data_IF_953465532990
#
_entry.id   IF_953465532990
#
_cell.length_a   1.000
_cell.length_b   1.000
_cell.length_c   1.000
_cell.angle_alpha   90.00
_cell.angle_beta   90.00
_cell.angle_gamma   90.00
#
_symmetry.space_group_name_H-M   'P 1'
#
loop_
_entity.id
_entity.type
_entity.pdbx_description
1 polymer ?
#
# COMPACT_ATOMS: atom_id res chain seq x y z
N UNK A 1 -14.43 -6.83 -22.23
CA UNK A 1 -14.72 -5.55 -21.32
C UNK A 1 -14.19 -6.07 -20.18
N UNK A 2 -12.97 -5.33 -19.79
CA UNK A 2 -11.71 -5.14 -18.99
C UNK A 2 -12.24 -5.41 -17.13
N UNK A 3 -12.03 -6.46 -16.75
CA UNK A 3 -12.62 -6.50 -15.36
C UNK A 3 -11.77 -5.53 -14.33
N UNK A 4 -12.23 -4.21 -14.35
CA UNK A 4 -11.84 -3.03 -13.58
C UNK A 4 -12.48 -3.71 -12.03
N UNK A 5 -11.37 -3.86 -11.77
CA UNK A 5 -11.32 -3.93 -9.81
C UNK A 5 -12.00 -3.36 -9.23
N UNK A 6 -12.62 -3.89 -8.26
CA UNK A 6 -13.60 -3.33 -7.17
C UNK A 6 -12.94 -1.98 -6.84
N UNK A 7 -11.38 -1.86 -6.19
CA UNK A 7 -11.00 -0.53 -5.85
C UNK A 7 -11.14 0.55 -7.01
N UNK A 8 -10.59 0.31 -8.32
CA UNK A 8 -11.02 1.14 -9.21
C UNK A 8 -12.23 1.59 -9.48
N UNK A 9 -13.60 1.14 -9.00
CA UNK A 9 -14.74 1.64 -8.97
C UNK A 9 -15.35 2.32 -8.21
N UNK A 10 -14.37 1.65 -7.29
CA UNK A 10 -15.41 2.46 -5.79
C UNK A 10 -14.33 3.91 -5.83
N UNK A 11 -13.19 3.65 -5.29
CA UNK A 11 -12.21 4.30 -4.68
C UNK A 11 -12.28 5.75 -6.07
N UNK A 12 -12.22 7.17 -5.80
CA UNK A 12 -11.48 7.88 -6.93
C UNK A 12 -10.35 8.21 -7.65
N UNK A 13 -9.84 8.10 -8.74
CA UNK A 13 -8.71 7.82 -9.67
C UNK A 13 -7.50 9.00 -8.38
N UNK A 14 -7.84 10.05 -7.86
CA UNK A 14 -6.80 11.22 -7.37
C UNK A 14 -6.66 10.38 -5.89
N UNK A 15 -7.38 9.48 -5.21
CA UNK A 15 -6.86 9.16 -3.69
C UNK A 15 -6.26 7.33 -4.54
N UNK A 16 -6.50 6.79 -5.22
CA UNK A 16 -5.89 5.91 -5.74
C UNK A 16 -4.20 5.98 -5.85
N UNK A 17 -4.19 7.63 -6.79
CA UNK A 17 -2.74 7.90 -7.08
C UNK A 17 -2.22 8.35 -6.06
N UNK A 18 -2.85 9.00 -5.19
CA UNK A 18 -1.92 9.38 -3.76
C UNK A 18 -2.00 8.21 -2.80
N UNK A 19 -2.64 7.18 -2.55
CA UNK A 19 -2.70 5.76 -1.82
C UNK A 19 -1.47 4.84 -2.80
N UNK A 20 -1.11 5.59 -3.76
CA UNK A 20 0.35 4.68 -4.49
C UNK A 20 1.35 5.50 -4.04
N UNK A 21 1.20 6.35 -4.10
CA UNK A 21 2.49 7.60 -4.11
C UNK A 21 2.85 7.40 -2.39
N UNK A 22 1.93 7.56 -1.20
CA UNK A 22 2.10 7.22 -0.58
C UNK A 22 2.75 5.81 0.04
N UNK A 23 2.29 4.60 -0.75
CA UNK A 23 3.19 3.42 -0.51
C UNK A 23 4.39 3.42 -1.04
N UNK A 24 5.04 4.56 -2.29
CA UNK A 24 6.21 4.79 -2.56
C UNK A 24 6.96 5.23 -1.54
N UNK A 25 6.45 6.11 -1.20
CA UNK A 25 7.08 7.22 0.02
C UNK A 25 8.12 6.36 1.00
N UNK A 26 6.53 5.48 1.92
CA UNK A 26 7.14 4.73 3.19
C UNK A 26 8.24 3.93 2.54
N UNK A 27 7.52 3.15 1.52
CA UNK A 27 8.77 1.57 1.01
C UNK A 27 10.50 2.30 0.73
N UNK A 28 10.38 3.65 0.38
CA UNK A 28 11.90 4.02 0.15
C UNK A 28 12.01 4.57 1.82
N UNK A 29 11.42 5.36 2.77
CA UNK A 29 11.91 6.02 3.87
C UNK A 29 12.30 3.79 4.63
N UNK A 30 11.52 3.33 4.90
CA UNK A 30 12.01 1.61 4.80
C UNK A 30 13.11 1.15 4.48
N UNK A 31 13.61 1.44 3.29
CA UNK A 31 14.97 1.01 2.85
C UNK A 31 15.50 1.99 3.46
N UNK A 32 15.84 2.92 3.18
CA UNK A 32 16.68 4.36 3.77
C UNK A 32 17.01 3.40 5.60
N UNK A 33 15.43 3.46 6.64
CA UNK A 33 15.77 3.04 7.79
C UNK A 33 17.02 1.37 7.45
N UNK A 34 16.50 0.24 7.04
CA UNK A 34 17.09 -1.26 6.71
C UNK A 34 18.81 -0.57 6.42
N UNK A 35 18.96 0.14 5.67
CA UNK A 35 20.30 0.49 5.27
C UNK A 35 21.26 1.45 6.44
N UNK A 36 20.66 2.02 7.22
CA UNK A 36 21.47 2.50 8.48
C UNK A 36 21.31 2.02 9.69
N UNK A 37 20.61 0.95 9.67
CA UNK A 37 20.40 -0.52 10.73
C UNK A 37 22.10 -1.16 10.64
N UNK A 38 21.97 -2.01 12.14
CA UNK A 38 22.71 -2.55 12.64
C UNK A 38 22.60 -3.86 12.05
N UNK A 39 23.13 -4.85 11.16
CA UNK A 39 22.94 -6.54 10.89
C UNK A 39 21.77 -7.25 12.17
N UNK A 40 22.25 -6.96 12.94
CA UNK A 40 21.10 -7.28 13.76
C UNK A 40 19.72 -7.26 14.05
N UNK A 41 19.56 -5.82 13.06
CA UNK A 41 18.04 -5.95 13.00
C UNK A 41 17.71 -5.82 11.24
N UNK A 42 18.42 -6.91 10.74
CA UNK A 42 18.03 -7.14 9.43
C UNK A 42 16.89 -7.78 8.94
N UNK A 43 15.89 -7.31 8.84
CA UNK A 43 14.74 -8.17 8.29
C UNK A 43 15.13 -8.46 6.67
N UNK A 44 14.58 -10.12 6.03
CA UNK A 44 14.83 -10.61 5.02
C UNK A 44 13.88 -9.99 4.19
N UNK A 45 14.69 -9.90 2.89
CA UNK A 45 14.21 -9.21 1.35
C UNK A 45 12.32 -10.03 1.13
N UNK A 46 12.24 -11.57 1.97
CA UNK A 46 10.95 -11.86 1.48
C UNK A 46 9.92 -10.92 2.64
N UNK A 47 10.66 -11.05 4.31
CA UNK A 47 9.85 -10.32 4.92
C UNK A 47 9.36 -9.27 4.72
N UNK A 48 10.45 -8.01 4.32
CA UNK A 48 9.70 -7.03 3.36
C UNK A 48 8.84 -7.07 2.82
N UNK A 49 9.32 -7.98 1.85
CA UNK A 49 7.88 -7.73 0.23
C UNK A 49 6.76 -8.51 1.09
N UNK A 50 6.28 -8.93 2.11
CA UNK A 50 5.23 -9.28 2.83
C UNK A 50 4.83 -8.10 3.63
N UNK A 51 5.61 -7.73 4.61
CA UNK A 51 5.20 -6.40 4.83
C UNK A 51 4.46 -5.20 3.96
N UNK A 52 5.49 -5.02 2.52
CA UNK A 52 4.58 -3.91 1.74
C UNK A 52 3.47 -4.42 1.35
N UNK A 53 3.88 -5.46 0.94
CA UNK A 53 2.39 -6.55 -0.02
C UNK A 53 0.92 -6.43 1.47
N UNK A 54 1.34 -6.64 2.45
CA UNK A 54 0.44 -6.41 3.49
C UNK A 54 -0.10 -5.19 3.45
N UNK A 55 0.81 -4.26 3.80
CA UNK A 55 0.10 -2.51 4.03
C UNK A 55 -0.47 -2.15 2.50
N UNK A 56 -0.30 -2.75 1.40
CA UNK A 56 -0.99 -2.14 0.50
C UNK A 56 -2.52 -2.70 0.49
N UNK A 57 -2.38 -4.06 0.66
CA UNK A 57 -3.60 -5.08 0.92
C UNK A 57 -4.73 -4.19 1.99
N UNK A 58 -4.08 -3.57 3.47
CA UNK A 58 -5.05 -2.97 3.94
C UNK A 58 -5.36 -1.64 3.79
N UNK A 59 -4.64 -1.00 3.05
CA UNK A 59 -5.05 0.41 2.64
C UNK A 59 -6.02 0.09 1.58
N UNK A 60 -5.69 -0.75 0.57
CA UNK A 60 -7.14 -1.03 -0.27
C UNK A 60 -8.14 -1.52 0.11
N UNK A 61 -8.31 -2.28 1.27
CA UNK A 61 -9.29 -2.41 2.19
C UNK A 61 -10.35 -1.44 2.62
N UNK A 62 -9.00 -0.50 3.58
CA UNK A 62 -9.72 0.89 4.27
C UNK A 62 -10.62 1.77 3.56
N UNK A 63 -9.50 2.26 1.55
CA UNK A 63 -10.31 2.99 0.71
C UNK A 63 -11.70 2.46 0.21
N UNK A 64 -11.47 1.34 0.32
CA UNK A 64 -12.54 0.82 -0.22
C UNK A 64 -13.73 0.40 0.39
N UNK A 65 -14.04 0.66 1.76
CA UNK A 65 -14.20 0.40 2.88
C UNK A 65 -15.35 2.34 3.18
N UNK A 66 -14.17 2.94 2.99
CA UNK A 66 -14.67 4.22 2.81
C UNK A 66 -15.75 4.88 1.91
N UNK A 67 -15.15 4.43 0.58
CA UNK A 67 -15.84 4.83 -0.56
C UNK A 67 -16.93 4.28 -0.67
N UNK A 68 -16.82 3.03 -0.32
CA UNK A 68 -18.56 1.66 -0.14
C UNK A 68 -19.68 2.54 0.34
N UNK A 69 -19.89 3.14 1.18
CA UNK A 69 -20.60 3.55 2.20
C UNK A 69 -21.05 4.92 1.41
N UNK A 70 -20.39 5.67 0.53
CA UNK A 70 -20.79 6.61 -0.08
C UNK A 70 -21.51 6.08 -1.51
N UNK A 71 -21.76 4.97 -1.80
CA UNK A 71 -22.26 4.76 -3.10
C UNK A 71 -23.63 4.30 -3.06
N UNK A 72 -24.17 4.29 -1.86
CA UNK A 72 -25.92 4.41 -1.87
C UNK A 72 -26.79 5.20 -2.01
#
# INVERSE_FOLDING_TARGET
MSDQTEFSRLVPAIFQEKAVDWLFDITREDIEAMNSCPESFYISREEYKAVTSYRASLLRGMLISLYQDEVK
#
